data_IF_966624062073
#
_entry.id   IF_966624062073
#
_cell.length_a   1.000
_cell.length_b   1.000
_cell.length_c   1.000
_cell.angle_alpha   90.00
_cell.angle_beta   90.00
_cell.angle_gamma   90.00
#
_symmetry.space_group_name_H-M   'P 1'
#
loop_
_entity.id
_entity.type
_entity.pdbx_description
1 polymer ?
#
# COMPACT_ATOMS: atom_id res chain seq x y z
N UNK A 1 -22.28 0.08 14.52
CA UNK A 1 -20.62 0.38 14.66
C UNK A 1 -20.18 -0.88 15.36
N UNK A 2 -19.67 -1.69 15.07
CA UNK A 2 -18.81 -3.07 15.22
C UNK A 2 -17.57 -3.55 14.97
N UNK A 3 -16.68 -2.86 16.42
CA UNK A 3 -15.65 -3.40 16.10
C UNK A 3 -15.11 -4.48 17.01
N UNK A 4 -14.19 -5.47 17.16
CA UNK A 4 -13.70 -6.43 17.15
C UNK A 4 -13.27 -6.06 18.83
N UNK A 5 -13.26 -5.01 19.55
CA UNK A 5 -12.64 -4.85 20.47
C UNK A 5 -10.94 -4.80 21.12
N UNK A 6 -10.41 -5.62 19.95
CA UNK A 6 -9.14 -5.86 19.89
C UNK A 6 -8.22 -5.28 19.70
N UNK A 7 -8.21 -3.89 19.20
CA UNK A 7 -7.52 -3.15 18.51
C UNK A 7 -6.52 -1.86 20.02
N UNK A 8 -7.64 -1.46 21.25
CA UNK A 8 -7.11 -0.79 22.04
C UNK A 8 -6.31 -2.02 22.96
N UNK A 9 -6.55 -3.64 23.01
CA UNK A 9 -5.44 -4.50 23.45
C UNK A 9 -4.50 -4.66 23.18
N UNK A 10 -4.49 -4.63 21.26
CA UNK A 10 -2.88 -4.84 20.44
C UNK A 10 -2.24 -3.42 21.03
N UNK A 11 -2.60 -2.50 20.70
CA UNK A 11 -1.91 -0.91 20.87
C UNK A 11 -2.17 -0.65 22.60
N UNK A 12 -2.29 -1.25 23.49
CA UNK A 12 -1.78 -1.03 25.02
C UNK A 12 -0.82 -1.89 25.15
N UNK A 13 -0.62 -3.65 24.80
CA UNK A 13 0.54 -4.59 24.11
C UNK A 13 1.53 -4.04 23.73
N UNK A 14 0.72 -3.16 22.57
CA UNK A 14 2.89 -2.80 22.06
C UNK A 14 3.40 -1.72 22.75
N UNK A 15 2.90 -0.61 23.07
CA UNK A 15 3.15 0.40 23.95
C UNK A 15 3.52 0.18 25.36
N UNK A 16 3.27 -1.19 25.98
CA UNK A 16 3.60 -1.70 27.42
C UNK A 16 5.25 -2.39 26.77
N UNK A 17 5.77 -3.32 25.99
CA UNK A 17 6.35 -3.79 25.06
C UNK A 17 7.38 -2.62 24.76
N UNK A 18 7.21 -1.14 24.12
CA UNK A 18 8.18 0.10 24.51
C UNK A 18 8.26 0.44 25.41
N UNK A 19 7.96 -0.14 26.87
CA UNK A 19 8.39 0.40 27.92
C UNK A 19 7.20 1.60 28.29
N UNK A 20 6.52 1.88 27.72
CA UNK A 20 5.74 3.42 27.64
C UNK A 20 4.17 2.97 28.03
N UNK A 21 3.42 3.70 28.73
CA UNK A 21 2.14 3.47 28.82
C UNK A 21 1.01 4.61 27.83
N UNK A 22 -0.17 3.78 28.34
CA UNK A 22 -1.45 4.53 27.90
C UNK A 22 -2.43 5.22 28.58
N UNK A 23 -2.40 6.76 28.68
CA UNK A 23 -3.50 7.74 29.17
C UNK A 23 -4.95 7.62 28.78
N UNK A 24 -5.77 7.73 29.40
CA UNK A 24 -7.48 7.77 28.81
C UNK A 24 -8.06 8.03 29.63
N UNK A 25 -8.52 9.45 28.46
CA UNK A 25 -9.87 10.38 29.22
C UNK A 25 -10.81 10.44 28.60
N UNK A 26 -12.06 9.87 28.75
CA UNK A 26 -13.34 9.78 28.40
C UNK A 26 -14.40 10.37 29.29
N UNK A 27 -15.17 10.73 28.36
CA UNK A 27 -16.52 11.17 28.87
C UNK A 27 -17.64 11.64 28.01
N UNK A 28 -19.03 11.37 28.40
CA UNK A 28 -20.13 11.17 27.34
C UNK A 28 -20.36 12.72 26.78
N UNK A 29 -20.71 12.56 25.36
CA UNK A 29 -20.65 13.95 24.47
C UNK A 29 -19.39 14.65 24.60
N UNK A 30 -18.54 14.30 25.18
CA UNK A 30 -17.41 14.70 24.98
C UNK A 30 -16.44 14.43 24.10
N UNK A 31 -16.23 13.40 24.08
CA UNK A 31 -15.12 12.29 22.97
C UNK A 31 -14.29 11.97 24.30
N UNK A 32 -13.09 11.15 23.64
CA UNK A 32 -12.25 10.34 24.10
C UNK A 32 -11.05 11.15 23.42
N UNK A 33 -9.85 11.55 24.67
CA UNK A 33 -8.47 11.45 24.52
C UNK A 33 -7.76 10.45 24.80
N UNK A 34 -6.69 10.21 24.22
CA UNK A 34 -5.68 8.69 24.30
C UNK A 34 -4.43 9.88 24.00
N UNK A 35 -3.90 9.75 25.36
CA UNK A 35 -2.62 9.75 25.36
C UNK A 35 -1.23 8.81 25.69
N UNK A 36 -0.47 8.72 24.78
CA UNK A 36 0.59 7.91 24.86
C UNK A 36 1.86 8.09 25.40
N UNK A 37 2.89 7.70 25.97
CA UNK A 37 3.86 8.22 26.51
C UNK A 37 4.92 6.64 26.77
N UNK A 38 5.93 7.63 25.80
CA UNK A 38 7.19 6.71 25.52
C UNK A 38 8.15 7.09 26.19
N UNK A 39 9.22 6.11 27.05
CA UNK A 39 10.56 6.71 27.10
C UNK A 39 12.02 6.09 26.01
N UNK A 40 12.05 6.90 25.52
CA UNK A 40 13.28 6.48 23.77
C UNK A 40 13.73 7.37 24.46
N UNK A 41 15.48 6.35 23.73
CA UNK A 41 16.75 6.84 24.30
C UNK A 41 16.81 8.04 23.10
N UNK A 42 17.58 9.19 23.71
CA UNK A 42 18.24 10.18 22.64
C UNK A 42 19.11 9.68 22.02
N UNK A 43 19.59 9.40 20.95
CA UNK A 43 20.31 8.67 19.69
C UNK A 43 21.44 9.52 19.89
N UNK A 44 22.72 9.31 20.27
CA UNK A 44 24.25 9.97 19.79
C UNK A 44 24.38 10.50 18.67
N UNK A 45 25.36 10.98 18.46
CA UNK A 45 25.77 11.89 16.88
C UNK A 45 26.26 10.69 16.14
N UNK A 46 26.74 9.73 17.28
CA UNK A 46 27.41 8.40 16.41
C UNK A 46 26.18 7.48 15.26
N UNK A 47 25.03 7.46 16.34
CA UNK A 47 24.00 6.81 15.83
C UNK A 47 23.46 7.33 14.45
N UNK A 48 23.27 8.13 14.70
CA UNK A 48 22.69 9.00 14.10
C UNK A 48 23.00 9.19 12.64
N UNK A 49 24.89 9.51 12.44
CA UNK A 49 25.48 9.26 11.50
C UNK A 49 25.56 7.57 11.03
N UNK A 50 25.39 6.77 11.45
CA UNK A 50 25.48 5.27 10.89
C UNK A 50 23.82 5.10 10.66
N UNK A 51 22.55 5.63 11.28
CA UNK A 51 21.72 5.52 10.52
C UNK A 51 21.31 6.11 8.87
N UNK A 52 22.22 7.76 9.02
CA UNK A 52 21.95 8.28 7.98
C UNK A 52 22.89 7.49 7.24
N UNK A 53 23.98 7.07 7.11
CA UNK A 53 24.60 6.08 6.31
C UNK A 53 24.20 4.82 5.86
N UNK A 54 23.36 4.04 6.60
CA UNK A 54 21.82 3.24 6.32
C UNK A 54 21.35 3.49 5.50
N UNK A 55 20.54 4.92 5.87
CA UNK A 55 20.09 5.47 4.83
C UNK A 55 20.51 5.70 3.21
N UNK A 56 21.64 5.85 3.16
CA UNK A 56 22.54 6.41 2.24
C UNK A 56 22.38 4.84 1.88
N UNK A 57 23.00 4.02 2.16
CA UNK A 57 23.10 2.55 1.47
C UNK A 57 22.16 1.94 1.36
N UNK A 58 21.17 2.00 1.61
CA UNK A 58 19.34 1.44 1.10
C UNK A 58 19.41 2.07 -0.10
N UNK A 59 19.38 3.47 0.20
CA UNK A 59 19.24 4.70 -1.31
C UNK A 59 20.33 4.22 -2.64
N UNK A 60 21.50 3.54 -2.21
CA UNK A 60 22.62 3.91 -2.99
C UNK A 60 22.17 1.91 -3.82
N UNK A 61 21.72 1.35 -3.00
CA UNK A 61 21.28 -0.29 -3.32
C UNK A 61 20.38 -0.08 -3.93
N UNK A 62 18.94 0.51 -4.10
CA UNK A 62 17.85 1.28 -4.26
C UNK A 62 18.20 1.58 -5.84
N UNK A 63 18.84 2.38 -5.77
CA UNK A 63 19.18 3.52 -7.30
C UNK A 63 19.29 2.36 -8.20
N UNK A 64 19.84 1.32 -8.54
CA UNK A 64 20.26 0.54 -9.55
C UNK A 64 19.63 -1.04 -9.60
N UNK A 65 18.83 -1.73 -8.51
CA UNK A 65 18.34 -2.89 -8.53
C UNK A 65 16.74 -2.81 -8.37
N UNK A 66 15.91 -1.73 -7.91
CA UNK A 66 14.58 -1.50 -7.54
C UNK A 66 13.74 -2.20 -8.89
N UNK A 67 12.71 -2.88 -8.53
CA UNK A 67 11.77 -3.22 -9.76
C UNK A 67 10.98 -1.63 -10.26
N UNK A 68 10.41 -1.19 -8.94
CA UNK A 68 9.91 -0.10 -9.33
C UNK A 68 10.27 1.44 -9.67
N UNK A 69 12.17 1.37 -9.72
CA UNK A 69 12.53 2.64 -10.46
C UNK A 69 11.96 2.63 -11.72
N UNK A 70 12.09 4.44 -12.01
CA UNK A 70 11.27 4.90 -12.92
C UNK A 70 9.91 4.31 -13.80
N UNK A 71 9.26 2.98 -12.59
CA UNK A 71 7.80 3.15 -13.04
C UNK A 71 6.58 3.75 -12.80
N UNK A 72 5.95 3.70 -13.24
CA UNK A 72 4.46 4.88 -13.21
C UNK A 72 3.37 3.94 -12.58
N UNK A 73 3.11 3.81 -11.13
CA UNK A 73 2.10 3.21 -10.55
C UNK A 73 0.72 3.85 -10.35
N UNK A 74 -0.27 3.28 -10.64
CA UNK A 74 -1.86 3.71 -10.43
C UNK A 74 -2.19 2.81 -8.60
N UNK A 75 -2.23 3.56 -7.77
CA UNK A 75 -2.54 2.99 -6.44
C UNK A 75 -4.20 3.89 -6.30
N UNK A 76 -4.82 2.60 -5.85
CA UNK A 76 -6.24 2.89 -5.68
C UNK A 76 -6.17 2.51 -4.24
N UNK A 77 -6.72 3.33 -3.03
CA UNK A 77 -6.69 3.58 -2.06
C UNK A 77 -7.59 4.63 -1.67
N UNK A 78 -8.32 4.36 -0.54
CA UNK A 78 -9.66 5.60 -0.01
C UNK A 78 -9.17 5.92 1.22
N UNK A 79 -7.92 5.34 2.11
CA UNK A 79 -7.90 5.68 3.31
C UNK A 79 -6.25 6.47 2.92
N UNK A 80 -6.18 8.01 3.04
CA UNK A 80 -5.86 9.12 2.72
C UNK A 80 -4.05 8.83 3.72
N UNK A 81 -4.32 8.03 4.61
CA UNK A 81 -2.65 7.77 4.96
C UNK A 81 -2.17 6.73 4.59
N UNK A 82 -2.96 5.96 4.33
CA UNK A 82 -2.83 4.47 3.67
C UNK A 82 -1.66 4.95 2.59
N UNK A 83 -2.47 6.00 2.04
CA UNK A 83 -1.91 6.00 0.53
C UNK A 83 -0.90 7.52 0.36
N UNK A 84 -0.65 7.58 1.14
CA UNK A 84 0.19 8.50 1.76
C UNK A 84 1.49 8.11 1.97
N UNK A 85 1.73 7.14 2.95
CA UNK A 85 2.72 6.03 3.48
C UNK A 85 2.68 4.98 2.08
N UNK A 86 2.09 4.42 0.98
CA UNK A 86 2.51 3.89 0.02
C UNK A 86 3.26 4.49 -0.83
N UNK A 87 2.59 6.01 -1.13
CA UNK A 87 3.23 7.00 -1.94
C UNK A 87 4.69 7.15 -1.66
N UNK A 88 4.97 7.10 -0.44
CA UNK A 88 6.19 7.26 0.13
C UNK A 88 6.92 6.56 0.27
N UNK A 89 7.27 5.48 0.37
CA UNK A 89 7.39 4.06 0.27
C UNK A 89 7.85 3.88 -1.18
N UNK A 90 6.89 3.90 -1.91
CA UNK A 90 7.27 3.48 -3.44
C UNK A 90 7.78 4.73 -4.50
N UNK A 91 8.17 6.03 -4.06
CA UNK A 91 8.14 6.87 -4.75
C UNK A 91 10.70 6.90 -3.87
N UNK A 92 10.23 6.59 -2.88
CA UNK A 92 11.38 5.95 -2.24
C UNK A 92 12.33 5.08 -3.19
N UNK A 93 11.97 3.86 -3.33
CA UNK A 93 12.10 3.07 -4.49
C UNK A 93 12.09 3.95 -6.04
N UNK A 94 12.44 5.10 -6.38
CA UNK A 94 11.98 5.66 -7.83
C UNK A 94 10.89 5.45 -8.40
N UNK A 95 9.76 4.89 -7.70
CA UNK A 95 8.55 4.91 -8.72
C UNK A 95 7.86 6.54 -8.38
N UNK A 96 6.97 6.60 -9.45
CA UNK A 96 5.95 7.68 -9.96
C UNK A 96 4.51 6.92 -9.62
N UNK A 97 4.12 7.50 -8.58
CA UNK A 97 2.82 6.84 -8.16
C UNK A 97 1.49 8.15 -8.48
N UNK A 98 0.74 7.50 -9.31
CA UNK A 98 -0.91 7.84 -9.35
C UNK A 98 -1.53 8.12 -7.59
N UNK A 99 -2.36 8.63 -7.22
CA UNK A 99 -2.93 7.59 -6.14
C UNK A 99 -4.84 8.36 -7.06
N UNK A 100 -5.69 7.28 -6.32
CA UNK A 100 -7.14 7.12 -6.96
C UNK A 100 -7.87 7.07 -5.93
N UNK A 101 -9.08 7.53 -5.57
CA UNK A 101 -9.41 7.60 -3.73
C UNK A 101 -10.53 6.56 -3.86
N UNK A 102 -11.12 5.93 -4.73
CA UNK A 102 -11.94 4.70 -5.17
C UNK A 102 -11.45 4.23 -6.44
N UNK A 103 -12.48 3.14 -6.87
CA UNK A 103 -12.54 1.99 -7.97
C UNK A 103 -12.73 3.13 -9.19
N UNK A 104 -13.75 4.05 -8.78
CA UNK A 104 -14.10 4.49 -10.16
C UNK A 104 -13.08 5.89 -10.56
N UNK A 105 -12.59 6.47 -9.34
CA UNK A 105 -11.38 7.68 -10.23
C UNK A 105 -10.26 6.55 -10.49
N UNK A 106 -9.77 5.42 -10.16
CA UNK A 106 -8.58 4.72 -10.66
C UNK A 106 -9.25 3.76 -11.93
N UNK A 107 -10.63 3.77 -12.70
CA UNK A 107 -10.69 3.54 -13.35
C UNK A 107 -10.63 4.82 -14.40
N UNK A 108 -10.98 6.03 -14.44
CA UNK A 108 -11.23 6.85 -14.97
C UNK A 108 -9.78 7.58 -15.27
N UNK A 109 -9.22 7.07 -14.30
CA UNK A 109 -7.65 7.87 -14.32
C UNK A 109 -6.17 6.94 -15.74
N UNK A 110 -7.23 5.82 -15.00
CA UNK A 110 -6.38 4.64 -15.84
C UNK A 110 -6.83 5.00 -17.72
N UNK A 111 -8.13 5.44 -17.87
CA UNK A 111 -8.99 5.70 -19.61
C UNK A 111 -8.40 6.93 -19.57
N UNK A 112 -8.49 7.88 -19.10
CA UNK A 112 -7.71 9.43 -19.42
C UNK A 112 -6.14 9.19 -19.38
N UNK A 113 -5.70 8.20 -19.35
CA UNK A 113 -4.25 8.32 -19.84
C UNK A 113 -3.73 7.46 -21.24
N UNK A 114 -2.77 7.81 -21.67
CA UNK A 114 -2.18 7.32 -22.65
C UNK A 114 -2.24 5.83 -22.45
N UNK A 115 -2.21 5.08 -23.92
CA UNK A 115 -1.56 3.07 -23.59
C UNK A 115 -0.78 3.03 -22.73
N UNK A 116 -0.56 2.04 -22.01
CA UNK A 116 1.00 1.78 -21.48
C UNK A 116 1.35 2.82 -20.72
N UNK A 117 0.52 3.75 -20.19
CA UNK A 117 1.16 4.74 -19.59
C UNK A 117 1.58 4.15 -18.11
N UNK A 118 0.43 3.38 -17.18
CA UNK A 118 0.66 2.81 -16.18
C UNK A 118 1.51 1.50 -16.15
N UNK A 119 2.69 0.89 -15.35
CA UNK A 119 3.40 -0.47 -16.02
C UNK A 119 2.66 -1.28 -14.73
N UNK A 120 1.99 -1.02 -13.77
CA UNK A 120 0.85 -2.04 -12.67
C UNK A 120 -0.24 -0.80 -11.96
N UNK A 121 -0.62 -1.37 -11.21
CA UNK A 121 -1.82 -1.30 -11.10
C UNK A 121 -1.92 -1.81 -9.18
N UNK A 122 -2.05 -0.91 -8.16
CA UNK A 122 -2.16 -1.63 -6.72
C UNK A 122 -3.52 -1.21 -6.41
N UNK A 123 -4.27 -2.49 -6.38
CA UNK A 123 -6.03 -1.97 -6.43
C UNK A 123 -6.47 -2.09 -4.93
N UNK A 124 -6.97 -1.04 -3.54
CA UNK A 124 -7.62 -1.89 -2.79
C UNK A 124 -8.95 -2.58 -3.17
N UNK A 125 -8.96 -3.56 -2.36
CA UNK A 125 -10.38 -4.41 -2.85
C UNK A 125 -11.34 -3.59 -2.07
N UNK A 126 -11.20 -3.34 -0.71
CA UNK A 126 -12.17 -2.64 -0.63
C UNK A 126 -12.38 -0.81 0.05
N UNK A 127 -13.04 -0.79 -1.45
CA UNK A 127 -12.90 1.47 -1.38
C UNK A 127 -14.61 0.96 -1.53
N UNK A 128 -14.87 2.41 -1.18
CA UNK A 128 -16.42 3.22 -1.06
C UNK A 128 -16.27 3.13 -2.87
N UNK A 129 -17.85 3.90 -3.25
CA UNK A 129 -18.08 4.10 -4.51
C UNK A 129 -17.86 2.79 -5.61
N UNK A 130 -17.02 2.12 -5.55
CA UNK A 130 -16.59 1.59 -6.50
C UNK A 130 -15.38 0.41 -5.67
N UNK A 131 -15.72 -0.86 -5.89
CA UNK A 131 -14.92 -1.39 -5.19
C UNK A 131 -13.96 -2.13 -6.20
N UNK A 132 -12.41 -2.58 -5.44
CA UNK A 132 -11.57 -2.92 -6.30
C UNK A 132 -11.57 -3.76 -7.39
N UNK A 133 -12.79 -5.12 -7.12
CA UNK A 133 -12.74 -6.35 -7.89
C UNK A 133 -13.47 -5.72 -9.22
N UNK A 134 -14.79 -4.70 -8.77
CA UNK A 134 -15.27 -4.04 -9.87
C UNK A 134 -14.89 -3.06 -10.80
N UNK A 135 -13.85 -1.99 -10.40
CA UNK A 135 -12.96 -1.39 -11.10
C UNK A 135 -12.13 -2.13 -11.50
N UNK A 136 -11.65 -3.19 -11.49
CA UNK A 136 -10.90 -4.41 -12.11
C UNK A 136 -11.23 -4.86 -13.23
N UNK A 137 -12.89 -5.26 -13.41
CA UNK A 137 -13.49 -6.04 -13.76
C UNK A 137 -13.81 -4.64 -15.22
N UNK A 138 -13.77 -3.63 -14.39
CA UNK A 138 -14.45 -2.61 -15.86
C UNK A 138 -13.12 -2.06 -16.63
N UNK A 139 -11.88 -2.11 -15.31
CA UNK A 139 -10.86 -2.08 -16.83
C UNK A 139 -10.54 -2.93 -17.84
N UNK A 140 -10.89 -4.19 -17.42
CA UNK A 140 -10.58 -5.60 -18.33
C UNK A 140 -11.44 -5.08 -19.51
N UNK A 141 -12.75 -4.48 -19.40
CA UNK A 141 -13.44 -4.76 -20.12
C UNK A 141 -13.18 -3.14 -21.62
N UNK A 142 -12.35 -2.04 -20.99
CA UNK A 142 -12.24 -1.25 -21.74
C UNK A 142 -11.55 -1.50 -22.72
N UNK A 143 -12.49 -0.54 -24.04
CA UNK A 143 -11.47 -0.83 -25.29
C UNK A 143 -10.32 -0.61 -25.98
N UNK A 144 -9.08 -1.06 -25.18
CA UNK A 144 -8.11 -0.32 -25.04
C UNK A 144 -6.87 -1.95 -24.96
N UNK A 145 -6.36 -1.84 -25.99
CA UNK A 145 -4.81 -3.33 -25.97
C UNK A 145 -4.37 -3.57 -24.53
N UNK A 146 -3.88 -2.31 -23.72
CA UNK A 146 -3.30 -2.37 -22.47
C UNK A 146 -4.16 -2.73 -21.37
N UNK A 147 -5.37 -2.27 -21.36
CA UNK A 147 -6.69 -3.13 -20.37
C UNK A 147 -6.67 -4.11 -20.31
N UNK A 148 -5.84 -5.51 -21.40
CA UNK A 148 -6.26 -6.58 -20.79
C UNK A 148 -4.61 -7.18 -20.20
N UNK A 149 -3.62 -6.35 -20.32
CA UNK A 149 -2.42 -6.45 -20.22
C UNK A 149 -2.04 -5.76 -19.12
N UNK A 150 -2.37 -4.61 -18.76
CA UNK A 150 -2.07 -3.90 -17.34
C UNK A 150 -1.95 -5.03 -16.15
N UNK A 151 -0.87 -5.10 -15.54
CA UNK A 151 -0.61 -5.65 -14.31
C UNK A 151 -1.56 -5.24 -13.46
N UNK A 152 -2.43 -5.87 -12.60
CA UNK A 152 -3.23 -5.29 -11.17
C UNK A 152 -3.28 -6.47 -10.33
N UNK A 153 -2.97 -5.76 -8.98
CA UNK A 153 -2.39 -6.50 -7.94
C UNK A 153 -3.80 -5.96 -7.12
N UNK A 154 -4.45 -6.64 -6.04
CA UNK A 154 -5.35 -6.40 -5.46
C UNK A 154 -4.68 -6.34 -3.75
N UNK A 155 -4.98 -5.78 -2.95
CA UNK A 155 -4.59 -5.03 -1.85
C UNK A 155 -6.14 -5.86 -0.95
N UNK A 156 -5.59 -6.08 0.28
CA UNK A 156 -6.74 -6.65 1.34
C UNK A 156 -6.76 -6.68 2.63
N UNK A 157 -7.19 -6.47 3.60
CA UNK A 157 -6.68 -6.85 5.44
C UNK A 157 -7.30 -7.84 5.38
N UNK A 158 -7.67 -8.67 4.88
CA UNK A 158 -7.26 -10.43 4.84
C UNK A 158 -6.79 -11.34 3.68
N UNK A 159 -6.35 -11.80 4.44
CA UNK A 159 -5.10 -13.13 3.27
C UNK A 159 -5.74 -14.05 3.37
N UNK A 160 -7.03 -14.76 3.23
CA UNK A 160 -7.76 -15.50 3.30
C UNK A 160 -7.72 -16.23 1.45
N UNK A 161 -7.82 -17.45 0.86
CA UNK A 161 -7.42 -17.86 -0.17
C UNK A 161 -8.68 -17.77 -0.90
N UNK A 162 -9.70 -18.17 -0.05
CA UNK A 162 -11.08 -17.51 -1.03
C UNK A 162 -10.98 -16.05 -1.61
N UNK A 163 -10.48 -15.41 -0.98
CA UNK A 163 -10.54 -13.75 -1.36
C UNK A 163 -9.15 -13.61 -2.88
N UNK A 164 -8.21 -14.54 -2.38
CA UNK A 164 -7.10 -14.82 -3.85
C UNK A 164 -7.84 -15.20 -4.53
N UNK A 165 -8.65 -16.25 -4.87
CA UNK A 165 -9.33 -16.97 -5.68
C UNK A 165 -10.47 -15.85 -6.68
N UNK A 166 -11.35 -15.13 -5.54
CA UNK A 166 -12.00 -13.73 -6.27
C UNK A 166 -11.41 -12.79 -6.88
N UNK A 167 -9.97 -12.40 -6.33
CA UNK A 167 -9.29 -11.41 -7.00
C UNK A 167 -8.66 -11.87 -8.56
N UNK A 168 -8.26 -12.75 -8.75
CA UNK A 168 -7.60 -13.90 -9.84
C UNK A 168 -8.83 -13.53 -10.49
N UNK A 169 -10.06 -13.91 -10.32
CA UNK A 169 -11.19 -14.24 -11.52
C UNK A 169 -12.09 -13.06 -11.88
N UNK A 170 -11.56 -12.19 -11.51
CA UNK A 170 -11.83 -10.96 -11.80
C UNK A 170 -10.88 -10.48 -12.59
N UNK A 171 -9.72 -10.93 -13.09
CA UNK A 171 -8.85 -10.10 -13.85
C UNK A 171 -7.46 -9.76 -13.31
N UNK A 172 -7.20 -9.90 -11.53
CA UNK A 172 -6.30 -9.35 -11.04
C UNK A 172 -5.17 -10.16 -11.67
N UNK A 173 -3.84 -9.85 -11.22
CA UNK A 173 -2.92 -10.81 -11.57
C UNK A 173 -2.32 -11.41 -10.42
N UNK A 174 -2.47 -10.62 -8.75
CA UNK A 174 -1.67 -11.57 -7.51
C UNK A 174 -2.88 -10.57 -6.68
N UNK A 175 -2.65 -11.16 -5.34
CA UNK A 175 -3.38 -10.40 -4.35
C UNK A 175 -2.25 -10.21 -2.89
N UNK A 176 -2.44 -9.25 -2.37
CA UNK A 176 -1.85 -8.64 -0.74
C UNK A 176 -2.28 -8.90 0.21
N UNK A 177 -1.78 -8.81 1.39
CA UNK A 177 -2.41 -8.59 2.36
C UNK A 177 -1.77 -7.24 2.75
N UNK A 178 -2.79 -6.80 3.51
CA UNK A 178 -2.30 -4.93 4.21
C UNK A 178 -1.90 -5.95 5.65
N UNK A 179 -1.41 -5.41 6.32
CA UNK A 179 0.00 -3.81 5.79
C UNK A 179 1.30 -4.28 4.63
N UNK A 180 0.88 -3.81 3.62
CA UNK A 180 1.52 -4.07 2.31
C UNK A 180 3.17 -4.08 2.59
N UNK A 181 3.28 -5.48 2.68
CA UNK A 181 5.53 -5.74 2.59
C UNK A 181 5.81 -5.73 0.99
N UNK A 182 6.55 -4.42 0.99
CA UNK A 182 7.32 -3.75 -0.37
C UNK A 182 7.81 -4.39 -0.32
N UNK A 183 9.25 -5.30 0.04
CA UNK A 183 9.99 -5.78 -0.25
C UNK A 183 9.07 -7.38 -0.84
N UNK A 184 8.67 -7.95 -0.31
CA UNK A 184 8.01 -9.58 -1.23
C UNK A 184 7.10 -8.88 -2.32
N UNK A 185 6.34 -7.39 -2.26
CA UNK A 185 5.72 -7.23 -3.60
C UNK A 185 6.79 -7.20 -4.59
N UNK A 186 7.88 -6.04 -4.09
CA UNK A 186 9.28 -6.54 -5.19
C UNK A 186 9.49 -7.17 -5.79
N UNK A 187 9.94 -8.37 -4.80
CA UNK A 187 10.44 -9.60 -5.53
C UNK A 187 9.07 -10.44 -6.15
N UNK A 188 7.71 -10.53 -6.09
CA UNK A 188 7.19 -10.88 -7.05
C UNK A 188 6.78 -10.50 -8.38
N UNK A 189 6.59 -9.08 -8.07
CA UNK A 189 6.28 -7.81 -9.08
C UNK A 189 7.59 -8.12 -10.44
N UNK A 190 8.52 -8.21 -9.46
CA UNK A 190 9.74 -8.62 -10.75
C UNK A 190 9.65 -9.53 -11.56
N UNK A 191 9.01 -10.34 -11.13
CA UNK A 191 8.77 -12.11 -12.02
C UNK A 191 7.73 -11.72 -13.21
N UNK A 192 7.07 -11.19 -12.80
CA UNK A 192 5.79 -10.55 -13.79
C UNK A 192 6.27 -9.61 -14.75
N UNK A 193 7.35 -8.10 -14.31
CA UNK A 193 7.77 -7.81 -15.52
C UNK A 193 8.77 -7.84 -16.26
N UNK A 194 9.42 -8.90 -15.97
CA UNK A 194 10.50 -9.60 -16.75
C UNK A 194 10.08 -10.87 -17.55
N UNK A 195 8.61 -10.71 -17.68
CA UNK A 195 8.38 -11.94 -18.30
C UNK A 195 7.45 -11.50 -19.72
N UNK A 196 7.02 -10.12 -19.06
CA UNK A 196 6.65 -8.99 -20.46
C UNK A 196 7.65 -8.77 -21.30
N UNK A 197 8.98 -9.14 -21.08
CA UNK A 197 10.03 -8.07 -21.47
C UNK A 197 11.17 -9.06 -22.63
N UNK A 198 10.09 -10.63 -23.26
CA UNK A 198 10.19 -10.75 -24.01
C UNK A 198 9.28 -11.62 -24.82
#
# INVERSE_FOLDING_TARGET
YGGTGLGMAITDQIVKLMGGEIVIHTAPGKGTDFSVFLHLPIADEASIQEAAKIEERQKEEVSGESVFYGRRILLAEDNEINAMVAEEILGGFGAQVDVAENGQLAVQMFEEKPENYYDFILMDIQMPVMDGREATETIRQLNRPDAQTVLIFGLSADAFVEDERKSIACGMNGHYAKPIDFEALQRNIGSFLNVQKK
#
